data_IF_700825163494
#
_entry.id   IF_700825163494
#
_cell.length_a   1.000
_cell.length_b   1.000
_cell.length_c   1.000
_cell.angle_alpha   90.00
_cell.angle_beta   90.00
_cell.angle_gamma   90.00
#
_symmetry.space_group_name_H-M   'P 1'
#
loop_
_entity.id
_entity.type
_entity.pdbx_description
1 polymer ?
#
# COMPACT_ATOMS: atom_id res chain seq x y z
N UNK A 1 -1.44 25.19 -11.55
CA UNK A 1 -2.56 24.11 -9.97
C UNK A 1 -2.17 24.49 -8.73
N UNK A 2 -3.19 25.28 -7.95
CA UNK A 2 -3.09 25.94 -7.04
C UNK A 2 -3.03 24.84 -5.52
N UNK A 3 -2.17 24.03 -5.57
CA UNK A 3 -1.92 23.76 -3.92
C UNK A 3 -2.56 24.13 -2.58
N UNK A 4 -4.25 23.64 -2.42
CA UNK A 4 -4.68 24.09 -1.33
C UNK A 4 -3.54 23.81 0.34
N UNK A 5 -3.35 24.88 0.42
CA UNK A 5 -2.58 24.07 2.20
C UNK A 5 -3.24 23.99 2.91
N UNK A 6 -4.20 22.85 3.50
CA UNK A 6 -5.07 22.39 4.50
C UNK A 6 -4.73 23.28 5.74
N UNK A 7 -5.50 23.89 5.97
CA UNK A 7 -5.08 24.59 7.87
C UNK A 7 -5.08 23.03 8.65
N UNK A 8 -3.95 22.41 8.60
CA UNK A 8 -3.93 21.31 9.89
C UNK A 8 -4.57 21.24 11.19
N UNK A 9 -4.06 22.89 12.12
CA UNK A 9 -4.78 23.21 13.24
C UNK A 9 -6.14 22.91 13.04
N UNK A 10 -6.81 23.31 12.32
CA UNK A 10 -8.58 22.99 12.58
C UNK A 10 -8.73 21.38 12.67
N UNK A 11 -8.25 20.68 11.96
CA UNK A 11 -8.54 19.24 11.83
C UNK A 11 -7.98 18.39 13.33
N UNK A 12 -6.88 18.81 13.74
CA UNK A 12 -6.21 18.61 14.99
C UNK A 12 -6.91 18.97 15.96
N UNK A 13 -7.44 20.27 16.61
CA UNK A 13 -8.62 20.87 17.36
C UNK A 13 -10.21 19.62 17.41
N UNK A 14 -10.82 19.98 15.86
CA UNK A 14 -11.47 19.34 15.81
C UNK A 14 -11.60 17.54 16.55
N UNK A 15 -10.66 17.51 15.93
CA UNK A 15 -10.25 15.25 16.41
C UNK A 15 -10.37 15.27 17.68
N UNK A 16 -9.32 16.02 18.35
CA UNK A 16 -9.10 15.92 20.01
C UNK A 16 -10.46 16.52 20.75
N UNK A 17 -11.55 17.35 20.64
CA UNK A 17 -12.54 17.36 20.79
C UNK A 17 -13.37 16.34 20.92
N UNK A 18 -13.46 16.23 19.77
CA UNK A 18 -14.18 14.30 19.25
C UNK A 18 -14.26 13.82 20.43
N UNK A 19 -12.73 13.51 20.45
CA UNK A 19 -12.05 12.28 21.08
C UNK A 19 -12.11 12.16 22.78
N UNK A 20 -12.63 13.30 23.44
CA UNK A 20 -12.86 13.86 24.70
C UNK A 20 -13.87 13.42 24.92
N UNK A 21 -14.75 13.48 24.14
CA UNK A 21 -16.24 12.77 23.86
C UNK A 21 -16.53 11.76 23.70
N UNK A 22 -15.79 10.74 23.52
CA UNK A 22 -15.87 9.06 23.11
C UNK A 22 -15.28 8.32 24.05
N UNK A 23 -16.10 7.67 24.51
CA UNK A 23 -15.43 6.26 25.42
C UNK A 23 -14.67 5.71 24.31
N UNK A 24 -13.40 5.79 24.73
CA UNK A 24 -12.09 5.05 23.87
C UNK A 24 -12.21 3.32 24.35
N UNK A 25 -12.27 2.70 23.88
CA UNK A 25 -11.78 1.13 24.18
C UNK A 25 -10.52 1.07 24.03
N UNK A 26 -9.99 0.58 25.53
CA UNK A 26 -8.43 0.50 25.48
C UNK A 26 -7.74 -0.50 24.25
N UNK A 27 -6.72 -0.26 24.16
CA UNK A 27 -5.81 -0.99 23.25
C UNK A 27 -5.35 -0.25 22.33
N UNK A 28 -5.64 -0.83 20.98
CA UNK A 28 -5.04 -0.28 19.69
C UNK A 28 -4.77 1.41 19.49
N UNK A 29 -6.17 1.73 19.76
CA UNK A 29 -6.55 3.14 19.79
C UNK A 29 -5.59 4.06 20.54
N UNK A 30 -5.27 3.28 21.43
CA UNK A 30 -4.16 3.97 22.53
C UNK A 30 -2.31 4.00 22.08
N UNK A 31 -2.31 2.87 21.25
CA UNK A 31 -1.10 3.07 19.93
C UNK A 31 -1.04 3.52 19.25
N UNK A 32 -1.88 3.87 18.50
CA UNK A 32 -1.85 5.19 17.13
C UNK A 32 -1.97 6.48 17.74
N UNK A 33 -2.45 7.24 19.26
CA UNK A 33 -2.13 8.30 19.64
C UNK A 33 -1.36 8.83 19.36
N UNK A 34 0.19 8.42 19.58
CA UNK A 34 1.35 9.26 19.13
C UNK A 34 0.98 9.39 18.15
N UNK A 35 0.97 8.59 16.72
CA UNK A 35 1.06 8.68 15.18
C UNK A 35 -0.10 9.98 15.23
N UNK A 36 -1.04 9.78 15.15
CA UNK A 36 -2.28 10.95 15.05
C UNK A 36 -1.71 12.27 15.74
N UNK A 37 -1.09 12.30 16.79
CA UNK A 37 -1.13 13.48 17.83
C UNK A 37 0.57 13.79 17.21
N UNK A 38 1.09 13.27 16.72
CA UNK A 38 2.99 13.58 16.30
C UNK A 38 3.89 14.00 18.11
N UNK A 39 2.94 13.04 18.78
CA UNK A 39 3.44 13.23 20.27
C UNK A 39 4.27 11.70 20.83
N UNK A 40 5.34 12.28 20.25
CA UNK A 40 6.39 11.19 20.90
C UNK A 40 6.55 9.43 21.48
N UNK A 41 6.06 9.07 22.11
CA UNK A 41 6.47 7.93 22.21
C UNK A 41 4.98 6.80 21.22
N UNK A 42 5.81 6.23 20.14
CA UNK A 42 5.26 5.83 18.79
C UNK A 42 5.52 4.10 19.37
N UNK A 43 6.25 3.79 20.16
CA UNK A 43 6.84 2.43 20.78
C UNK A 43 5.81 1.18 20.61
N UNK A 44 4.60 2.01 21.18
CA UNK A 44 3.13 0.68 21.00
C UNK A 44 3.00 0.58 19.57
N UNK A 45 2.83 1.71 18.81
CA UNK A 45 2.35 1.08 17.53
C UNK A 45 3.15 0.29 16.98
N UNK A 46 5.23 1.41 17.06
CA UNK A 46 6.51 0.21 16.28
C UNK A 46 6.61 0.05 16.81
N UNK A 47 6.99 -0.71 17.71
CA UNK A 47 8.17 -1.31 18.92
C UNK A 47 9.25 -1.61 17.92
N UNK A 48 10.34 -1.18 18.83
CA UNK A 48 11.85 -0.94 18.30
C UNK A 48 12.45 -1.95 17.52
N UNK A 49 11.95 -3.27 17.88
CA UNK A 49 12.22 -4.80 17.91
C UNK A 49 11.61 -4.75 15.95
N UNK A 50 10.83 -4.09 15.54
CA UNK A 50 10.02 -3.73 14.03
C UNK A 50 11.10 -2.89 13.16
N UNK A 51 11.88 -1.56 14.07
CA UNK A 51 12.24 -0.44 13.28
C UNK A 51 13.56 -0.47 13.10
N UNK A 52 14.09 -1.49 14.22
CA UNK A 52 15.80 -1.63 14.39
C UNK A 52 16.15 -3.14 14.15
N UNK A 53 17.35 -3.03 13.10
CA UNK A 53 17.51 -4.22 12.82
C UNK A 53 18.42 -4.65 14.32
N UNK A 54 19.33 -3.60 15.01
CA UNK A 54 20.21 -3.66 15.88
C UNK A 54 19.52 -4.10 16.55
N UNK A 55 18.53 -4.02 17.25
CA UNK A 55 17.21 -4.93 18.55
C UNK A 55 16.94 -5.81 18.37
N UNK A 56 16.65 -5.87 17.18
CA UNK A 56 15.90 -6.82 16.41
C UNK A 56 16.88 -8.47 16.37
N UNK A 57 18.22 -7.98 16.31
CA UNK A 57 19.01 -8.93 16.37
C UNK A 57 19.89 -9.28 17.14
N UNK A 58 19.37 -8.21 18.18
CA UNK A 58 20.50 -8.57 19.28
C UNK A 58 21.92 -8.22 18.98
N UNK A 59 22.03 -7.28 18.18
CA UNK A 59 23.55 -6.53 18.01
C UNK A 59 24.15 -7.63 17.06
N UNK A 60 24.08 -8.47 16.42
CA UNK A 60 24.33 -9.00 15.42
C UNK A 60 24.80 -8.49 14.10
N UNK A 61 23.70 -7.64 13.60
CA UNK A 61 23.83 -6.86 12.50
C UNK A 61 23.47 -5.57 12.81
N UNK A 62 24.08 -4.65 12.55
CA UNK A 62 24.23 -3.16 12.73
C UNK A 62 24.08 -1.91 11.38
N UNK A 63 23.64 -1.13 11.11
CA UNK A 63 23.57 -0.28 10.19
C UNK A 63 25.19 -0.23 9.64
N UNK A 64 25.21 -0.29 8.53
CA UNK A 64 26.22 -0.52 7.62
C UNK A 64 26.61 -2.19 7.35
N UNK A 65 26.53 -2.91 7.97
CA UNK A 65 26.97 -4.27 7.59
C UNK A 65 26.38 -4.60 6.32
N UNK A 66 26.92 -5.99 5.97
CA UNK A 66 26.07 -6.63 5.03
C UNK A 66 26.05 -7.53 5.31
N UNK A 67 24.77 -8.26 5.10
CA UNK A 67 24.40 -9.32 5.09
C UNK A 67 24.87 -10.17 3.67
N UNK A 68 25.13 -11.29 4.11
CA UNK A 68 25.82 -12.41 2.81
C UNK A 68 25.63 -13.84 3.72
N UNK A 69 26.04 -14.66 2.55
CA UNK A 69 25.73 -16.19 3.11
C UNK A 69 26.43 -16.85 4.61
N UNK A 70 27.50 -15.82 5.27
CA UNK A 70 28.36 -15.85 6.58
C UNK A 70 27.22 -15.37 7.85
N UNK A 71 26.33 -14.66 7.58
CA UNK A 71 25.38 -14.03 8.69
C UNK A 71 23.90 -13.62 8.31
N UNK A 72 23.80 -14.14 7.48
CA UNK A 72 21.70 -14.74 7.08
C UNK A 72 20.94 -15.24 7.68
N UNK A 73 21.83 -15.79 8.85
CA UNK A 73 20.83 -16.64 9.61
C UNK A 73 20.46 -16.19 10.66
N UNK A 74 20.65 -14.64 10.88
CA UNK A 74 20.45 -13.45 12.01
C UNK A 74 19.67 -12.89 11.95
N UNK A 75 19.07 -12.98 10.33
CA UNK A 75 17.63 -12.39 9.88
C UNK A 75 16.91 -12.98 9.09
N UNK A 76 17.41 -14.53 9.27
CA UNK A 76 16.44 -15.66 8.38
C UNK A 76 14.74 -15.83 8.57
N UNK A 77 14.24 -15.02 9.61
CA UNK A 77 13.16 -15.03 10.05
C UNK A 77 12.19 -13.90 9.55
N UNK A 78 12.92 -12.87 9.37
CA UNK A 78 12.71 -11.45 8.29
C UNK A 78 12.76 -11.60 7.00
N UNK A 79 13.47 -12.49 6.48
CA UNK A 79 13.85 -12.80 5.04
C UNK A 79 12.57 -13.77 4.08
N UNK A 80 12.19 -13.04 3.08
CA UNK A 80 11.61 -13.73 2.00
C UNK A 80 12.03 -14.92 1.61
N UNK A 81 11.88 -16.15 1.45
CA UNK A 81 12.63 -17.62 1.44
C UNK A 81 13.80 -17.59 0.13
N UNK A 82 12.79 -16.48 -0.97
CA UNK A 82 13.75 -16.79 -1.97
C UNK A 82 15.00 -15.68 -1.65
N UNK A 83 14.68 -14.43 -1.47
CA UNK A 83 15.98 -13.93 -0.92
C UNK A 83 16.91 -14.86 0.16
N UNK A 84 16.45 -15.19 1.01
CA UNK A 84 17.62 -16.16 1.73
C UNK A 84 18.40 -17.44 0.59
N UNK A 85 17.60 -17.74 -0.09
CA UNK A 85 18.62 -18.64 -1.36
C UNK A 85 18.71 -17.55 -2.13
N UNK A 86 19.25 -16.76 -2.36
CA UNK A 86 19.93 -15.86 -3.72
C UNK A 86 20.86 -15.43 -2.33
N UNK A 87 20.61 -15.15 -0.99
CA UNK A 87 22.21 -14.58 -0.26
C UNK A 87 23.01 -15.71 0.17
N UNK A 88 22.21 -16.87 0.48
CA UNK A 88 22.78 -18.31 0.71
C UNK A 88 23.77 -19.14 -0.53
N UNK A 89 22.95 -18.85 -1.75
CA UNK A 89 23.34 -19.92 -2.58
C UNK A 89 24.10 -19.26 -4.42
N UNK A 90 23.73 -17.94 -4.56
CA UNK A 90 23.46 -16.95 -5.36
C UNK A 90 24.34 -16.01 -5.19
N UNK A 91 25.02 -15.74 -3.89
CA UNK A 91 26.19 -14.65 -3.80
C UNK A 91 25.46 -13.07 -3.85
N UNK A 92 24.23 -13.22 -3.47
CA UNK A 92 23.38 -11.70 -3.07
C UNK A 92 23.74 -10.82 -1.84
N UNK A 93 24.26 -9.89 -1.84
CA UNK A 93 24.16 -8.98 -0.41
C UNK A 93 23.69 -8.33 -0.62
N UNK A 94 22.79 -7.38 1.17
CA UNK A 94 22.01 -6.72 1.31
C UNK A 94 23.12 -5.89 2.21
N UNK A 95 23.33 -4.78 2.04
CA UNK A 95 23.92 -3.45 2.65
C UNK A 95 22.76 -3.07 3.98
N UNK A 96 22.82 -2.76 5.17
CA UNK A 96 21.62 -2.40 5.86
C UNK A 96 22.34 -0.92 6.17
N UNK A 97 21.31 0.05 5.32
CA UNK A 97 21.13 1.23 5.25
C UNK A 97 20.96 1.64 6.39
N UNK A 98 20.92 3.18 7.06
CA UNK A 98 20.59 4.15 8.00
C UNK A 98 19.34 4.45 7.90
N UNK A 99 18.07 3.70 8.66
CA UNK A 99 16.92 4.19 8.82
C UNK A 99 16.80 6.11 8.31
N UNK A 100 16.24 6.12 7.31
CA UNK A 100 15.54 7.82 6.75
C UNK A 100 14.03 8.14 7.00
N UNK A 101 13.67 7.14 7.33
CA UNK A 101 12.18 7.41 7.23
C UNK A 101 11.21 7.73 8.85
N UNK A 102 11.08 9.27 8.77
CA UNK A 102 10.09 9.25 10.11
C UNK A 102 8.76 8.14 9.72
N UNK A 103 8.76 7.12 10.87
CA UNK A 103 7.50 6.44 11.20
C UNK A 103 6.51 7.17 11.07
N UNK A 104 6.21 8.44 11.87
CA UNK A 104 5.29 9.07 12.40
C UNK A 104 4.49 9.87 11.23
N UNK A 105 5.26 10.05 9.63
CA UNK A 105 4.76 10.28 8.80
C UNK A 105 4.63 9.25 7.51
N UNK A 106 4.46 8.25 8.03
CA UNK A 106 4.36 7.07 6.84
C UNK A 106 2.50 6.74 6.66
N UNK A 107 1.75 7.22 7.17
CA UNK A 107 0.31 7.74 6.82
C UNK A 107 -0.15 8.96 7.09
N UNK A 108 -1.15 9.11 5.79
CA UNK A 108 -1.77 10.45 6.16
C UNK A 108 -2.16 10.46 7.10
N UNK A 109 -2.68 11.36 7.67
CA UNK A 109 -3.14 11.87 9.23
C UNK A 109 -4.87 11.73 8.81
N UNK A 110 -5.49 12.18 7.66
CA UNK A 110 -7.16 11.60 7.67
C UNK A 110 -7.50 10.64 7.73
N UNK A 111 -6.30 9.56 7.35
CA UNK A 111 -6.16 8.18 6.98
C UNK A 111 -6.26 7.76 8.33
N UNK A 112 -5.58 8.16 9.13
CA UNK A 112 -5.67 7.77 10.87
C UNK A 112 -6.50 8.26 11.62
N UNK A 113 -7.34 9.25 11.21
CA UNK A 113 -7.98 9.90 11.75
C UNK A 113 -9.73 9.19 11.62
N UNK A 114 -9.23 8.62 10.21
CA UNK A 114 -11.09 8.12 9.39
C UNK A 114 -10.81 6.47 10.52
N UNK A 115 -9.38 6.06 10.20
CA UNK A 115 -9.67 5.11 11.35
C UNK A 115 -9.82 4.60 12.68
N UNK A 116 -9.47 6.00 13.52
CA UNK A 116 -10.08 6.15 14.82
C UNK A 116 -11.06 6.23 15.08
N UNK A 117 -11.87 6.93 13.89
CA UNK A 117 -13.48 7.67 13.92
C UNK A 117 -14.10 6.69 13.26
N UNK A 118 -13.79 5.11 12.88
CA UNK A 118 -14.59 4.21 12.15
C UNK A 118 -14.25 2.92 12.55
N UNK A 119 -13.57 3.28 13.72
CA UNK A 119 -13.16 1.88 14.65
C UNK A 119 -14.34 1.23 15.05
N UNK A 120 -14.75 -0.26 14.80
CA UNK A 120 -15.46 -1.38 14.93
C UNK A 120 -16.90 -1.21 14.32
N UNK A 121 -16.53 -0.42 13.41
CA UNK A 121 -17.70 -0.09 11.96
C UNK A 121 -17.50 -1.36 10.52
N UNK A 122 -16.16 -1.88 10.58
CA UNK A 122 -15.65 -2.99 9.98
C UNK A 122 -16.46 -4.19 10.36
N UNK A 123 -16.88 -4.83 9.05
CA UNK A 123 -17.74 -6.41 9.13
C UNK A 123 -17.43 -6.81 7.92
N UNK A 124 -17.44 -8.30 7.66
CA UNK A 124 -17.79 -8.59 6.23
C UNK A 124 -19.45 -9.11 5.96
N UNK A 125 -19.01 -9.04 4.49
CA UNK A 125 -20.40 -9.43 4.34
C UNK A 125 -20.71 -11.27 3.72
N UNK A 126 -22.04 -11.66 3.70
CA UNK A 126 -22.14 -13.24 3.49
C UNK A 126 -21.07 -13.23 2.13
N UNK A 127 -20.46 -13.07 1.44
CA UNK A 127 -19.60 -12.88 0.36
C UNK A 127 -18.21 -12.79 0.50
N UNK A 128 -18.03 -12.27 2.00
CA UNK A 128 -16.48 -11.90 2.22
C UNK A 128 -16.24 -10.27 2.01
N UNK A 129 -17.03 -9.90 1.10
CA UNK A 129 -16.35 -8.37 0.86
C UNK A 129 -16.61 -7.36 2.64
N UNK A 130 -15.22 -6.00 2.46
CA UNK A 130 -15.61 -5.47 4.08
C UNK A 130 -16.88 -4.26 3.54
N UNK A 131 -17.60 -4.57 4.50
CA UNK A 131 -18.68 -3.56 4.53
C UNK A 131 -19.17 -3.17 6.21
N UNK A 132 -19.47 -1.71 6.12
CA UNK A 132 -20.31 -0.76 7.48
C UNK A 132 -21.30 -1.90 8.02
N UNK A 133 -20.85 -2.21 9.43
CA UNK A 133 -21.68 -3.25 10.22
C UNK A 133 -22.69 -2.57 10.13
N UNK A 134 -23.82 -3.30 10.10
CA UNK A 134 -25.40 -3.29 9.91
C UNK A 134 -26.13 -2.23 9.14
N UNK A 135 -25.25 -1.97 7.95
CA UNK A 135 -25.82 -0.81 6.82
C UNK A 135 -25.43 -1.99 5.34
N UNK A 136 -24.22 -2.97 5.23
CA UNK A 136 -24.14 -3.59 4.09
C UNK A 136 -23.30 -2.71 3.40
N UNK A 137 -23.02 -1.11 3.68
CA UNK A 137 -22.73 -0.27 2.36
C UNK A 137 -21.09 -0.38 2.17
N UNK A 138 -20.52 -0.24 1.02
CA UNK A 138 -19.34 -0.09 1.15
C UNK A 138 -18.72 0.42 2.12
N UNK A 139 -17.16 0.28 2.40
CA UNK A 139 -16.44 0.56 3.82
C UNK A 139 -16.35 2.05 3.75
N UNK A 140 -16.20 2.88 4.57
CA UNK A 140 -16.04 4.54 4.70
C UNK A 140 -14.68 5.30 5.12
N UNK A 141 -13.85 4.64 4.82
CA UNK A 141 -12.28 5.23 5.16
C UNK A 141 -11.78 4.64 6.29
N UNK A 142 -10.61 4.87 6.11
CA UNK A 142 -9.42 4.04 7.21
C UNK A 142 -9.45 2.84 7.33
N UNK A 143 -8.05 2.31 8.03
CA UNK A 143 -8.57 0.70 8.36
C UNK A 143 -9.83 0.18 9.16
N UNK A 144 -10.44 -1.00 8.31
CA UNK A 144 -11.53 -1.17 8.62
C UNK A 144 -11.58 -2.28 10.15
N UNK A 145 -10.02 -2.69 10.04
CA UNK A 145 -10.09 -3.61 11.71
C UNK A 145 -8.56 -3.12 11.81
N UNK A 146 -8.00 -1.89 12.78
CA UNK A 146 -7.06 -1.33 13.13
C UNK A 146 -6.44 -2.27 14.29
N UNK A 147 -7.16 -3.34 15.00
CA UNK A 147 -7.44 -4.38 15.71
C UNK A 147 -7.29 -6.19 15.05
N UNK A 148 -6.82 -6.26 14.06
CA UNK A 148 -7.06 -7.58 13.11
C UNK A 148 -6.88 -8.81 13.99
N UNK A 149 -8.11 -9.76 13.91
CA UNK A 149 -8.13 -10.97 14.89
C UNK A 149 -7.21 -12.52 13.84
N UNK A 150 -7.59 -11.85 12.30
CA UNK A 150 -7.53 -13.36 11.74
C UNK A 150 -6.60 -12.59 10.77
N UNK A 151 -6.20 -13.46 9.56
CA UNK A 151 -5.27 -12.86 8.27
C UNK A 151 -6.13 -11.78 7.51
N UNK A 152 -7.42 -12.70 7.37
CA UNK A 152 -8.48 -12.13 6.31
C UNK A 152 -8.69 -10.54 6.51
N UNK A 153 -9.23 -10.26 7.92
CA UNK A 153 -8.78 -8.96 8.58
C UNK A 153 -7.99 -8.36 8.22
N UNK A 154 -6.56 -8.65 8.64
CA UNK A 154 -5.32 -7.62 8.55
C UNK A 154 -5.34 -8.07 6.48
N UNK A 155 -5.58 -8.74 5.71
CA UNK A 155 -5.11 -8.66 4.63
C UNK A 155 -6.43 -7.34 3.80
N UNK A 156 -7.47 -7.38 4.69
CA UNK A 156 -8.85 -6.36 4.07
C UNK A 156 -8.29 -4.97 4.55
N UNK A 157 -7.22 -4.75 5.57
CA UNK A 157 -6.59 -3.52 5.90
C UNK A 157 -5.70 -3.35 4.76
N UNK A 158 -5.17 -4.04 4.12
CA UNK A 158 -3.88 -3.94 3.19
C UNK A 158 -4.63 -4.12 1.76
N UNK A 159 -6.07 -4.23 1.18
CA UNK A 159 -7.09 -4.46 0.36
C UNK A 159 -7.96 -2.92 0.11
N UNK A 160 -8.38 -2.28 1.33
CA UNK A 160 -9.06 -1.22 1.29
C UNK A 160 -8.46 -0.01 0.70
N UNK A 161 -6.74 0.36 1.25
CA UNK A 161 -6.25 1.20 1.32
C UNK A 161 -5.13 1.38 1.09
N UNK A 162 -4.21 0.60 2.16
CA UNK A 162 -3.01 0.54 2.47
C UNK A 162 -2.51 1.67 3.61
N UNK A 163 -3.40 2.29 3.55
CA UNK A 163 -2.46 3.64 4.34
C UNK A 163 -2.79 4.84 3.79
N UNK A 164 -3.07 4.92 2.25
CA UNK A 164 -3.05 5.75 1.40
C UNK A 164 -4.22 6.77 1.43
N UNK A 165 -3.92 8.27 0.50
CA UNK A 165 -4.84 8.93 0.12
C UNK A 165 -6.02 8.42 -0.75
N UNK A 166 -6.92 9.15 -0.89
CA UNK A 166 -8.14 8.85 -1.64
C UNK A 166 -7.46 8.72 -3.19
N UNK A 167 -6.37 9.72 -3.33
CA UNK A 167 -5.57 9.58 -4.81
C UNK A 167 -3.99 9.71 -4.42
N UNK A 168 -3.31 9.10 -5.27
CA UNK A 168 -1.67 8.91 -5.17
C UNK A 168 -1.11 8.92 -6.88
N UNK A 169 -0.39 9.38 -6.94
CA UNK A 169 0.39 9.71 -7.75
C UNK A 169 1.96 9.83 -7.74
N UNK A 170 2.75 8.30 -8.36
CA UNK A 170 4.08 8.68 -8.27
C UNK A 170 4.88 8.63 -9.74
N UNK A 171 6.12 9.27 -9.73
CA UNK A 171 6.52 8.98 -11.25
C UNK A 171 8.20 7.90 -10.53
N UNK A 172 8.18 6.93 -11.04
CA UNK A 172 8.96 5.34 -11.42
C UNK A 172 9.73 5.58 -11.95
N UNK A 173 11.05 5.29 -11.50
CA UNK A 173 12.16 4.80 -12.43
C UNK A 173 11.77 3.26 -12.13
N UNK A 174 12.03 2.11 -12.98
CA UNK A 174 12.39 1.31 -13.14
C UNK A 174 13.89 0.84 -13.44
N UNK A 175 14.28 -0.28 -13.23
CA UNK A 175 15.51 -0.77 -13.14
C UNK A 175 15.75 -2.10 -13.31
N UNK A 176 16.01 -3.05 -14.68
CA UNK A 176 15.79 -4.76 -14.46
C UNK A 176 17.49 -4.21 -14.39
N UNK A 177 18.23 -5.34 -13.47
CA UNK A 177 19.41 -5.31 -13.02
C UNK A 177 19.74 -6.68 -13.32
N UNK A 178 21.07 -7.03 -14.40
CA UNK A 178 21.19 -8.38 -14.90
C UNK A 178 22.37 -8.59 -13.81
N UNK A 179 22.57 -10.50 -13.64
CA UNK A 179 23.34 -11.37 -12.70
C UNK A 179 24.80 -10.39 -12.74
N UNK A 180 25.11 -9.77 -13.48
CA UNK A 180 26.06 -8.70 -13.41
C UNK A 180 26.50 -7.25 -12.43
N UNK A 181 25.43 -7.04 -12.55
CA UNK A 181 24.86 -5.67 -11.80
C UNK A 181 25.01 -5.08 -12.74
N UNK A 182 24.79 -4.94 -14.03
CA UNK A 182 24.78 -3.77 -14.87
C UNK A 182 22.93 -3.72 -15.54
N UNK A 183 22.57 -2.42 -15.54
CA UNK A 183 20.98 -2.43 -15.66
C UNK A 183 21.20 -2.79 -17.33
N UNK A 184 20.05 -3.77 -17.62
CA UNK A 184 19.74 -4.26 -18.66
C UNK A 184 18.96 -3.28 -19.44
N UNK A 185 17.69 -3.04 -18.50
CA UNK A 185 16.74 -2.07 -18.94
C UNK A 185 16.41 -1.12 -18.00
N UNK A 186 15.73 0.10 -18.33
CA UNK A 186 15.03 1.40 -17.64
C UNK A 186 14.16 1.90 -18.00
N UNK A 187 13.07 2.31 -17.24
CA UNK A 187 11.80 2.56 -17.68
C UNK A 187 11.62 3.97 -17.25
N UNK A 188 11.12 5.03 -17.66
CA UNK A 188 10.42 5.87 -16.53
C UNK A 188 8.76 5.83 -17.04
N UNK A 189 8.27 5.77 -15.86
CA UNK A 189 6.76 5.48 -15.90
C UNK A 189 5.99 6.44 -14.87
N UNK A 190 4.85 6.82 -14.86
CA UNK A 190 3.68 7.34 -14.24
C UNK A 190 2.88 6.29 -13.68
N UNK A 191 2.58 6.46 -12.31
CA UNK A 191 1.45 5.59 -11.54
C UNK A 191 0.58 6.26 -10.78
N UNK A 192 -0.75 5.83 -11.25
CA UNK A 192 -1.71 6.72 -10.74
C UNK A 192 -3.11 5.60 -9.95
N UNK A 193 -3.39 6.10 -8.80
CA UNK A 193 -4.40 4.99 -8.05
C UNK A 193 -5.47 6.23 -7.47
N UNK A 194 -6.58 5.87 -8.03
CA UNK A 194 -8.36 6.89 -7.02
C UNK A 194 -8.64 5.86 -6.91
N UNK A 195 -9.48 6.04 -5.47
CA UNK A 195 -9.58 5.57 -4.29
C UNK A 195 -11.53 5.75 -5.25
N UNK A 196 -12.92 4.62 -5.23
CA UNK A 196 -13.72 5.33 -5.22
C UNK A 196 -14.92 5.43 -3.91
N UNK A 197 -14.38 4.16 -3.16
CA UNK A 197 -14.69 4.14 -2.07
C UNK A 197 -14.16 4.18 -0.35
N UNK A 198 -14.31 4.42 0.73
CA UNK A 198 -13.31 4.38 1.70
C UNK A 198 -12.59 5.78 1.79
N UNK A 199 -13.05 7.16 1.15
CA UNK A 199 -12.77 8.31 0.83
C UNK A 199 -12.27 9.03 1.97
N UNK A 200 -11.57 9.37 2.24
CA UNK A 200 -11.20 10.41 3.94
C UNK A 200 -10.97 11.73 3.86
N UNK A 201 -10.12 12.05 2.43
CA UNK A 201 -10.36 13.72 2.12
C UNK A 201 -11.44 14.07 1.11
N UNK A 202 -12.51 13.65 0.69
CA UNK A 202 -13.50 14.02 0.04
C UNK A 202 -14.41 15.13 0.68
N UNK A 203 -14.92 16.02 0.13
CA UNK A 203 -15.51 16.69 1.18
C UNK A 203 -17.13 16.34 1.15
N UNK A 204 -17.64 15.52 0.29
CA UNK A 204 -18.54 15.06 -0.13
C UNK A 204 -18.87 13.97 0.16
N UNK A 205 -18.29 13.47 0.90
CA UNK A 205 -18.27 11.93 1.69
C UNK A 205 -17.79 10.65 1.57
N UNK A 206 -17.83 9.41 1.62
CA UNK A 206 -17.06 8.34 1.40
C UNK A 206 -16.61 7.85 0.59
N UNK A 207 -17.72 8.23 -0.96
CA UNK A 207 -18.09 7.79 -2.44
C UNK A 207 -17.96 8.69 -3.18
N UNK A 208 -17.23 8.20 -4.55
CA UNK A 208 -17.12 8.65 -5.52
C UNK A 208 -18.44 8.42 -6.01
N UNK A 209 -19.66 9.09 -5.93
CA UNK A 209 -21.10 9.15 -6.80
C UNK A 209 -21.35 8.22 -7.95
N UNK A 210 -22.50 6.95 -7.85
CA UNK A 210 -22.16 5.90 -9.76
C UNK A 210 -20.74 5.34 -9.21
N UNK A 211 -19.82 5.04 -8.32
CA UNK A 211 -18.68 4.20 -8.78
C UNK A 211 -18.29 3.00 -7.58
N UNK A 212 -19.71 3.08 -6.90
CA UNK A 212 -19.74 2.39 -5.43
C UNK A 212 -19.37 1.39 -5.41
N UNK A 213 -19.83 0.71 -6.75
CA UNK A 213 -19.51 -0.86 -7.21
C UNK A 213 -17.57 -1.18 -7.17
N UNK A 214 -17.25 -0.26 -7.71
CA UNK A 214 -15.58 -0.51 -7.77
C UNK A 214 -15.18 -0.52 -6.68
N UNK A 215 -13.81 -0.61 -6.26
CA UNK A 215 -12.81 -0.25 -5.30
C UNK A 215 -11.90 0.75 -5.39
N UNK A 216 -11.23 0.86 -6.80
CA UNK A 216 -10.29 1.65 -7.07
C UNK A 216 -9.68 1.87 -8.77
N UNK A 217 -9.78 2.82 -9.36
CA UNK A 217 -9.24 2.90 -10.80
C UNK A 217 -7.20 2.82 -10.57
N UNK A 218 -6.79 2.19 -11.28
CA UNK A 218 -5.38 1.85 -11.03
C UNK A 218 -4.52 2.38 -12.58
N UNK A 219 -4.06 3.70 -12.82
CA UNK A 219 -3.63 3.40 -14.31
C UNK A 219 -1.88 3.90 -14.20
N UNK A 220 -1.08 2.96 -15.07
CA UNK A 220 0.29 3.21 -15.22
C UNK A 220 0.44 3.73 -16.83
N UNK A 221 1.55 4.26 -16.75
CA UNK A 221 2.16 4.80 -18.07
C UNK A 221 3.23 5.51 -18.42
N UNK A 222 3.88 4.89 -19.57
CA UNK A 222 5.45 5.21 -19.96
C UNK A 222 5.67 6.12 -20.20
N UNK A 223 6.65 7.08 -20.32
CA UNK A 223 6.92 7.86 -20.72
C UNK A 223 8.30 7.98 -21.42
N UNK A 224 9.36 6.91 -21.21
CA UNK A 224 10.67 6.52 -21.62
C UNK A 224 10.91 4.81 -21.26
N UNK A 225 11.45 4.26 -22.41
CA UNK A 225 11.94 4.96 -23.57
C UNK A 225 11.32 5.20 -24.50
N UNK A 226 11.60 5.40 -25.65
CA UNK A 226 11.03 5.85 -26.70
C UNK A 226 9.50 4.85 -27.57
N UNK A 227 10.42 3.35 -27.51
CA UNK A 227 9.94 2.33 -28.03
C UNK A 227 8.58 2.06 -26.68
N UNK A 228 8.95 2.30 -26.09
CA UNK A 228 7.13 1.72 -24.82
C UNK A 228 6.63 3.34 -24.59
N UNK A 229 7.09 4.44 -24.72
CA UNK A 229 6.44 5.71 -24.66
C UNK A 229 4.94 5.88 -24.94
N UNK A 230 4.45 6.07 -24.44
CA UNK A 230 2.64 6.26 -24.53
C UNK A 230 2.15 5.10 -24.14
N UNK A 231 2.73 3.41 -24.28
CA UNK A 231 1.80 2.74 -23.36
C UNK A 231 1.42 3.08 -22.10
N UNK A 232 0.27 2.53 -22.36
CA UNK A 232 -0.68 2.51 -20.93
C UNK A 232 -1.48 1.62 -20.39
N UNK A 233 -2.15 1.48 -19.08
CA UNK A 233 -2.59 0.32 -18.57
C UNK A 233 -3.47 0.95 -17.38
N UNK A 234 -4.73 0.57 -17.48
CA UNK A 234 -5.78 0.83 -16.94
C UNK A 234 -6.53 -0.53 -16.00
N UNK A 235 -6.56 -0.95 -14.71
CA UNK A 235 -7.01 -1.32 -14.06
C UNK A 235 -8.40 -0.92 -13.11
N UNK A 236 -9.43 -1.66 -13.47
CA UNK A 236 -10.64 -1.17 -12.68
C UNK A 236 -10.76 -2.18 -11.57
N UNK A 237 -10.81 -1.99 -10.51
CA UNK A 237 -10.65 -3.27 -9.52
C UNK A 237 -12.50 -2.89 -9.04
N UNK A 238 -12.80 -4.15 -8.69
CA UNK A 238 -14.47 -4.13 -8.24
C UNK A 238 -14.42 -4.26 -6.66
N UNK A 239 -15.55 -3.57 -6.29
CA UNK A 239 -15.61 -3.85 -4.77
C UNK A 239 -15.73 -5.31 -4.01
N UNK A 240 -16.44 -5.99 -5.36
CA UNK A 240 -16.64 -7.70 -5.05
C UNK A 240 -15.14 -8.33 -5.17
N UNK A 241 -14.44 -8.65 -3.89
CA UNK A 241 -13.24 -9.32 -4.10
C UNK A 241 -12.84 -10.72 -4.19
N UNK A 242 -14.24 -11.29 -5.30
CA UNK A 242 -14.25 -12.15 -5.67
C UNK A 242 -14.13 -12.50 -7.26
N UNK A 243 -14.34 -10.87 -7.66
CA UNK A 243 -14.11 -11.24 -9.10
C UNK A 243 -12.74 -9.54 -9.54
N UNK A 244 -12.08 -10.31 -10.12
CA UNK A 244 -10.50 -9.77 -11.18
C UNK A 244 -10.76 -8.64 -11.51
N UNK A 245 -10.18 -7.51 -11.58
CA UNK A 245 -10.16 -6.32 -12.37
C UNK A 245 -10.13 -6.20 -13.67
N UNK A 246 -10.94 -5.38 -14.37
CA UNK A 246 -11.10 -4.97 -15.46
C UNK A 246 -9.98 -4.63 -16.25
N UNK A 247 -8.60 -5.06 -17.21
CA UNK A 247 -8.02 -5.18 -17.12
C UNK A 247 -7.89 -4.32 -18.90
N UNK A 248 -7.38 -2.98 -19.18
CA UNK A 248 -7.43 -2.28 -20.46
C UNK A 248 -6.03 -1.47 -21.27
N UNK A 249 -5.90 -1.93 -22.19
CA UNK A 249 -4.13 -1.39 -22.30
C UNK A 249 -4.25 -0.19 -23.93
N UNK A 250 -3.46 0.84 -23.49
CA UNK A 250 -3.58 1.34 -24.95
C UNK A 250 -1.68 1.19 -25.43
N UNK A 251 -1.72 0.41 -26.46
CA UNK A 251 -0.50 0.36 -27.06
C UNK A 251 -0.32 1.40 -28.40
N UNK A 252 0.56 2.09 -28.08
CA UNK A 252 0.76 3.18 -29.88
C UNK A 252 0.71 2.77 -31.28
N UNK A 253 1.22 1.37 -31.17
CA UNK A 253 1.45 0.43 -32.55
C UNK A 253 0.08 0.41 -32.97
N UNK A 254 -0.65 0.29 -32.22
CA UNK A 254 -2.05 -0.36 -32.79
C UNK A 254 -3.18 1.24 -32.61
N UNK A 255 -2.98 1.99 -31.48
CA UNK A 255 -3.17 3.75 -31.87
C UNK A 255 -4.92 3.30 -31.05
N UNK A 256 -5.29 1.98 -30.70
CA UNK A 256 -6.08 1.86 -29.82
C UNK A 256 -6.32 1.14 -28.40
N UNK A 257 -7.39 1.27 -27.48
CA UNK A 257 -7.26 0.74 -26.47
C UNK A 257 -7.74 -0.98 -26.47
N UNK A 258 -7.38 -1.77 -25.79
CA UNK A 258 -7.77 -3.38 -25.34
C UNK A 258 -8.17 -3.52 -24.33
N UNK A 259 -9.43 -4.40 -24.19
CA UNK A 259 -9.34 -5.21 -22.94
C UNK A 259 -8.61 -6.09 -23.21
N UNK A 260 -7.70 -7.00 -22.50
CA UNK A 260 -6.62 -7.85 -21.50
C UNK A 260 -7.56 -8.85 -20.95
N UNK A 261 -7.54 -10.48 -21.34
CA UNK A 261 -8.11 -11.39 -20.10
C UNK A 261 -7.55 -11.66 -18.72
N UNK A 262 -7.84 -11.84 -17.97
CA UNK A 262 -7.77 -11.69 -16.22
C UNK A 262 -6.00 -12.64 -16.62
N UNK A 263 -6.00 -13.51 -17.19
CA UNK A 263 -4.70 -14.34 -17.13
C UNK A 263 -3.35 -13.51 -17.86
N UNK A 264 -3.73 -12.67 -18.71
CA UNK A 264 -2.35 -11.52 -19.17
C UNK A 264 -2.18 -11.13 -18.00
N UNK A 265 -2.38 -10.78 -16.72
CA UNK A 265 -2.18 -9.61 -15.53
C UNK A 265 -0.54 -10.50 -15.30
N UNK A 266 -0.54 -11.59 -15.46
CA UNK A 266 1.36 -12.31 -15.53
C UNK A 266 1.92 -12.22 -16.34
N UNK A 267 1.59 -11.42 -17.42
CA UNK A 267 2.83 -10.99 -18.24
C UNK A 267 3.34 -9.73 -17.93
N UNK A 268 4.36 -9.85 -18.12
CA UNK A 268 5.58 -8.39 -18.38
C UNK A 268 4.54 -6.83 -19.35
N UNK A 269 4.64 -5.99 -18.12
CA UNK A 269 3.73 -4.82 -19.00
C UNK A 269 4.25 -4.04 -20.59
N UNK A 270 5.56 -4.60 -20.74
CA UNK A 270 6.31 -4.12 -21.62
C UNK A 270 7.38 -4.90 -22.12
N UNK A 271 8.01 -5.70 -23.09
CA UNK A 271 9.46 -6.79 -23.27
C UNK A 271 10.06 -5.82 -22.28
N UNK A 272 11.35 -6.76 -21.84
CA UNK A 272 11.74 -6.61 -21.12
C UNK A 272 11.84 -6.27 -19.32
N UNK A 273 10.59 -5.75 -19.54
CA UNK A 273 10.60 -5.39 -18.16
C UNK A 273 10.10 -6.98 -16.59
N UNK A 274 10.50 -6.60 -15.95
CA UNK A 274 10.41 -7.71 -14.83
C UNK A 274 9.42 -7.57 -14.09
N UNK A 275 8.45 -6.57 -14.59
CA UNK A 275 7.42 -6.40 -13.42
C UNK A 275 6.13 -6.20 -14.69
N UNK A 276 5.15 -7.71 -13.32
CA UNK A 276 3.61 -7.16 -13.90
C UNK A 276 2.24 -6.81 -13.23
N UNK A 277 1.47 -6.49 -13.69
CA UNK A 277 0.70 -6.17 -13.42
C UNK A 277 -0.03 -6.04 -11.63
N UNK A 278 0.34 -7.36 -11.76
CA UNK A 278 0.00 -8.20 -10.25
C UNK A 278 0.46 -7.78 -9.24
N UNK A 279 2.46 -7.52 -9.67
CA UNK A 279 3.60 -7.14 -9.12
C UNK A 279 3.44 -5.60 -8.20
N UNK A 280 2.63 -5.19 -8.83
CA UNK A 280 2.46 -3.12 -9.03
C UNK A 280 1.32 -2.79 -7.17
N UNK A 281 0.69 -4.11 -7.09
CA UNK A 281 -0.38 -3.74 -5.97
C UNK A 281 0.01 -4.93 -5.06
N UNK A 282 0.06 -4.75 -3.65
CA UNK A 282 0.74 -5.38 -2.32
C UNK A 282 -0.14 -6.24 -1.81
N UNK A 283 -1.37 -6.51 -2.01
CA UNK A 283 -1.90 -7.81 -2.46
C UNK A 283 -1.34 -8.59 -3.73
N UNK A 284 -1.83 -8.18 -5.13
CA UNK A 284 -1.42 -8.70 -6.32
C UNK A 284 -2.64 -8.81 -6.62
N UNK A 285 -3.64 -9.66 -6.26
CA UNK A 285 -4.75 -10.28 -6.49
C UNK A 285 -6.16 -9.73 -5.91
N UNK A 286 -7.05 -9.72 -5.81
CA UNK A 286 -8.49 -9.32 -4.93
C UNK A 286 -8.60 -10.56 -4.15
N UNK A 287 -9.07 -10.06 -3.04
CA UNK A 287 -8.56 -10.75 -1.28
C UNK A 287 -9.80 -12.23 -1.41
N UNK A 288 -10.34 -12.32 -2.17
CA UNK A 288 -11.45 -13.53 -2.35
C UNK A 288 -11.02 -14.59 -3.78
N UNK A 289 -10.25 -14.43 -4.32
CA UNK A 289 -9.55 -14.99 -5.36
C UNK A 289 -8.56 -16.43 -5.47
#
# INVERSE_FOLDING_TARGET
MHIKKYDFDYSRRFFMDKMAKGAMGAGVLTSMMPLVGNTGDISKAYPEELTNIEVLTKGKIKTGDIVDANNVEHVKDILDPVIYIQITQQGRRIRIAPTTTDVTELYPRDYLEATLRNQGKGAFDANGNVVVKGTGKPWIGGSPFPDPKTGLEAFANVTMSWGRHDTSVYGVEDNDIGPDGDIEYSYNLGWCEKNTVGLVSNPDGPYWEGHEDKLRYQAVWFTSPNDVKGTSFLNIWKYDQREFPDLFGYLPAFKRVRRFPTNQRFEPLVPGITFFLSDAWAAGDPMLT
#
